data_IF_766542652837
#
_entry.id   IF_766542652837
#
_cell.length_a   1.000
_cell.length_b   1.000
_cell.length_c   1.000
_cell.angle_alpha   90.00
_cell.angle_beta   90.00
_cell.angle_gamma   90.00
#
_symmetry.space_group_name_H-M   'P 1'
#
loop_
_entity.id
_entity.type
_entity.pdbx_description
1 polymer ?
#
# COMPACT_ATOMS: atom_id res chain seq x y z
N UNK A 1 33.46 53.33 13.86
CA UNK A 1 32.57 52.00 13.74
C UNK A 1 31.53 53.51 13.28
N UNK A 2 31.01 53.73 12.07
CA UNK A 2 29.82 54.23 12.12
C UNK A 2 28.48 53.92 13.05
N UNK A 3 27.78 55.02 13.67
CA UNK A 3 26.83 54.96 14.55
C UNK A 3 25.64 54.04 13.79
N UNK A 4 25.32 54.25 12.40
CA UNK A 4 24.64 53.36 11.65
C UNK A 4 24.66 52.16 11.54
N UNK A 5 26.13 51.40 11.60
CA UNK A 5 26.53 50.22 12.04
C UNK A 5 26.25 49.52 13.31
N UNK A 6 26.43 49.87 14.00
CA UNK A 6 25.95 49.88 15.59
C UNK A 6 24.48 49.48 15.60
N UNK A 7 23.66 51.06 15.47
CA UNK A 7 22.31 50.16 14.92
C UNK A 7 21.48 49.31 14.26
N UNK A 8 22.16 49.20 13.07
CA UNK A 8 21.87 47.73 11.92
C UNK A 8 22.14 46.48 13.07
N UNK A 9 23.30 46.71 13.88
CA UNK A 9 23.56 44.96 14.32
C UNK A 9 23.08 44.91 15.56
N UNK A 10 22.48 45.97 16.33
CA UNK A 10 21.25 46.13 17.51
C UNK A 10 19.90 45.52 17.02
N UNK A 11 19.47 46.09 15.47
CA UNK A 11 18.21 45.85 15.23
C UNK A 11 18.16 44.21 15.08
N UNK A 12 19.33 44.20 13.79
CA UNK A 12 19.56 42.72 13.50
C UNK A 12 19.51 41.44 14.32
N UNK A 13 19.98 41.24 15.59
CA UNK A 13 19.50 40.99 16.98
C UNK A 13 18.78 40.73 17.90
N UNK A 14 17.98 41.49 17.71
CA UNK A 14 16.67 41.45 18.06
C UNK A 14 15.61 41.20 17.11
N UNK A 15 16.12 41.19 15.84
CA UNK A 15 14.80 40.93 14.99
C UNK A 15 15.16 39.15 14.72
N UNK A 16 16.41 38.87 14.92
CA UNK A 16 16.65 37.04 14.98
C UNK A 16 15.88 36.56 16.11
N UNK A 17 16.70 36.90 17.41
CA UNK A 17 15.80 36.53 19.05
C UNK A 17 14.24 36.56 18.80
N UNK A 18 13.50 37.37 17.96
CA UNK A 18 12.00 37.59 18.00
C UNK A 18 11.65 36.68 17.13
N UNK A 19 12.50 36.09 15.90
CA UNK A 19 12.16 35.12 14.89
C UNK A 19 12.41 34.17 15.67
N UNK A 20 13.21 33.54 16.38
CA UNK A 20 13.66 32.47 16.74
C UNK A 20 12.56 32.24 17.89
N UNK A 21 11.79 33.14 18.78
CA UNK A 21 10.87 32.88 19.69
C UNK A 21 9.43 32.54 18.62
N UNK A 22 9.37 33.53 17.76
CA UNK A 22 8.07 33.32 16.81
C UNK A 22 7.77 31.76 16.44
N UNK A 23 9.07 31.17 15.72
CA UNK A 23 9.17 29.88 15.07
C UNK A 23 8.93 28.75 16.07
N UNK A 24 9.55 29.10 17.32
CA UNK A 24 9.83 28.14 18.61
C UNK A 24 8.04 27.99 19.01
N UNK A 25 7.39 28.98 19.15
CA UNK A 25 6.16 29.22 19.33
C UNK A 25 5.24 28.29 17.79
N UNK A 26 5.61 28.65 17.15
CA UNK A 26 5.19 28.31 16.11
C UNK A 26 5.59 26.18 15.57
N UNK A 27 6.50 25.83 15.88
CA UNK A 27 6.43 24.63 16.36
C UNK A 27 5.90 24.13 17.20
N UNK A 28 5.82 24.29 18.50
CA UNK A 28 4.94 23.63 19.79
C UNK A 28 3.56 23.64 19.53
N UNK A 29 2.95 24.67 18.82
CA UNK A 29 1.49 24.87 18.34
C UNK A 29 0.86 23.57 17.56
N UNK A 30 1.78 23.50 16.00
CA UNK A 30 1.71 22.54 14.98
C UNK A 30 1.39 21.22 15.30
N UNK A 31 1.98 20.63 16.52
CA UNK A 31 1.80 19.30 16.80
C UNK A 31 2.55 18.35 15.53
N UNK A 32 3.59 19.00 14.79
CA UNK A 32 3.79 18.30 13.99
C UNK A 32 5.12 16.52 14.38
N UNK A 33 5.84 17.14 15.23
CA UNK A 33 6.36 15.82 15.66
C UNK A 33 5.76 14.61 15.90
N UNK A 34 4.29 14.42 16.92
CA UNK A 34 3.22 13.95 16.96
C UNK A 34 2.83 13.29 15.71
N UNK A 35 2.38 14.28 14.43
CA UNK A 35 1.74 13.68 13.29
C UNK A 35 2.49 12.86 12.71
N UNK A 36 3.92 13.11 12.61
CA UNK A 36 5.30 12.64 11.28
C UNK A 36 5.00 11.33 11.78
N UNK A 37 5.48 11.24 13.35
CA UNK A 37 5.20 10.11 14.07
C UNK A 37 4.23 9.07 13.72
N UNK A 38 2.81 9.54 13.76
CA UNK A 38 1.67 8.69 13.21
C UNK A 38 1.60 8.08 11.83
N UNK A 39 2.11 9.38 10.93
CA UNK A 39 2.31 9.55 9.20
C UNK A 39 3.64 8.08 8.90
N UNK A 40 4.65 7.76 9.82
CA UNK A 40 5.45 7.02 9.61
C UNK A 40 5.04 5.53 10.06
N UNK A 41 3.89 5.24 10.94
CA UNK A 41 3.61 4.21 11.76
C UNK A 41 3.16 3.88 10.52
N UNK A 42 1.79 4.55 10.09
CA UNK A 42 1.06 3.99 8.79
C UNK A 42 1.91 4.30 7.75
N UNK A 43 2.12 4.61 6.80
CA UNK A 43 2.90 4.83 5.71
C UNK A 43 4.26 3.11 5.61
N UNK A 44 4.81 3.47 6.75
CA UNK A 44 6.08 2.43 7.16
C UNK A 44 5.79 0.64 7.32
N UNK A 45 4.32 0.62 8.13
CA UNK A 45 3.77 -0.49 8.20
C UNK A 45 4.66 -1.02 9.58
N UNK A 46 5.14 -0.26 10.57
CA UNK A 46 5.86 -0.01 11.46
C UNK A 46 5.46 -1.49 12.80
N UNK A 47 4.10 -0.43 12.79
CA UNK A 47 3.02 -0.89 14.25
C UNK A 47 3.41 -2.89 13.49
N UNK A 48 3.65 -3.52 14.15
CA UNK A 48 4.03 -5.27 13.77
C UNK A 48 3.07 -6.10 13.72
N UNK A 49 2.23 -5.78 14.62
CA UNK A 49 0.94 -6.63 15.11
C UNK A 49 -0.19 -6.20 14.05
N UNK A 50 -0.28 -5.11 13.77
CA UNK A 50 -1.62 -4.24 12.89
C UNK A 50 -1.10 -4.55 11.52
N UNK A 51 0.32 -4.48 11.07
CA UNK A 51 0.59 -4.38 9.51
C UNK A 51 0.11 -6.31 9.38
N UNK A 52 0.57 -6.98 9.93
CA UNK A 52 0.14 -8.38 10.04
C UNK A 52 -1.39 -8.70 9.82
N UNK A 53 -2.63 -8.12 10.58
CA UNK A 53 -3.82 -8.54 10.78
C UNK A 53 -4.25 -7.42 9.41
N UNK A 54 -3.55 -6.41 9.12
CA UNK A 54 -4.03 -5.65 7.82
C UNK A 54 -3.91 -6.60 6.56
N UNK A 55 -2.65 -6.84 6.36
CA UNK A 55 -2.10 -7.95 5.05
C UNK A 55 -3.12 -9.37 4.90
N UNK A 56 -3.21 -9.73 6.08
CA UNK A 56 -4.22 -11.28 6.48
C UNK A 56 -5.74 -10.60 5.51
N UNK A 57 -6.29 -9.43 5.96
CA UNK A 57 -7.60 -9.04 5.96
C UNK A 57 -7.56 -8.46 4.79
N UNK A 58 -6.56 -8.22 4.18
CA UNK A 58 -6.31 -7.64 2.52
C UNK A 58 -5.89 -8.66 1.67
N UNK A 59 -5.22 -9.75 2.06
CA UNK A 59 -5.67 -11.25 1.19
C UNK A 59 -6.74 -11.64 1.06
N UNK A 60 -7.14 -12.06 2.43
CA UNK A 60 -8.65 -12.48 2.50
C UNK A 60 -9.85 -12.19 1.28
N UNK A 61 -9.79 -10.42 2.12
CA UNK A 61 -10.96 -9.92 0.53
C UNK A 61 -10.40 -9.44 -0.65
N UNK A 62 -9.39 -9.60 -1.05
CA UNK A 62 -8.96 -9.77 -2.74
C UNK A 62 -9.12 -10.56 -3.08
N UNK A 63 -8.51 -12.33 -2.22
CA UNK A 63 -8.98 -13.61 -2.87
C UNK A 63 -10.04 -13.82 -2.76
N UNK A 64 -11.29 -13.20 -2.06
CA UNK A 64 -12.94 -13.50 -2.03
C UNK A 64 -12.92 -12.43 -3.75
N UNK A 65 -12.68 -11.43 -3.74
CA UNK A 65 -13.05 -10.76 -4.56
C UNK A 65 -12.47 -11.66 -6.17
N UNK A 66 -11.18 -12.39 -6.36
CA UNK A 66 -10.81 -12.48 -7.36
C UNK A 66 -11.70 -14.13 -7.73
N UNK A 67 -11.78 -14.51 -6.92
CA UNK A 67 -12.37 -15.94 -6.66
C UNK A 67 -14.32 -15.62 -7.22
N UNK A 68 -14.56 -14.89 -6.67
CA UNK A 68 -16.25 -13.70 -7.08
C UNK A 68 -16.14 -13.41 -8.51
N UNK A 69 -14.71 -13.07 -8.74
CA UNK A 69 -14.77 -12.52 -11.00
C UNK A 69 -14.73 -14.19 -11.48
N UNK A 70 -13.97 -15.29 -11.23
CA UNK A 70 -13.94 -16.56 -11.72
C UNK A 70 -15.21 -16.87 -11.71
N UNK A 71 -16.08 -17.42 -10.30
CA UNK A 71 -16.92 -18.51 -9.89
C UNK A 71 -18.36 -17.33 -11.12
N UNK A 72 -18.47 -16.04 -11.24
CA UNK A 72 -19.17 -15.08 -11.81
C UNK A 72 -19.58 -15.55 -13.13
N UNK A 73 -18.48 -15.72 -13.45
CA UNK A 73 -17.69 -16.86 -15.19
C UNK A 73 -18.25 -18.26 -15.29
N UNK A 74 -18.06 -19.14 -13.93
CA UNK A 74 -18.38 -20.15 -14.44
C UNK A 74 -19.50 -20.39 -14.25
N UNK A 75 -20.61 -19.68 -12.78
CA UNK A 75 -22.00 -20.28 -12.74
C UNK A 75 -22.92 -19.56 -13.97
N UNK A 76 -22.37 -18.73 -14.96
CA UNK A 76 -23.19 -18.54 -16.27
C UNK A 76 -22.96 -19.46 -17.02
N UNK A 77 -22.06 -20.07 -17.35
CA UNK A 77 -21.85 -21.11 -18.91
C UNK A 77 -22.83 -23.15 -18.13
N UNK A 78 -23.31 -22.71 -16.55
CA UNK A 78 -24.19 -23.94 -16.61
C UNK A 78 -25.85 -23.71 -16.93
N UNK A 79 -26.25 -22.87 -17.37
CA UNK A 79 -27.31 -22.79 -18.03
C UNK A 79 -27.36 -22.66 -19.89
N UNK A 80 -26.22 -22.78 -20.58
CA UNK A 80 -26.58 -22.88 -21.66
C UNK A 80 -25.76 -23.67 -21.93
N UNK A 81 -25.88 -24.93 -21.74
CA UNK A 81 -24.96 -26.13 -22.50
C UNK A 81 -26.23 -27.18 -22.88
N UNK A 82 -26.90 -26.75 -24.16
CA UNK A 82 -26.65 -27.76 -25.14
C UNK A 82 -27.29 -26.70 -26.52
N UNK A 83 -26.34 -26.92 -27.40
CA UNK A 83 -26.33 -26.44 -28.94
C UNK A 83 -25.42 -25.69 -29.44
N UNK A 84 -24.72 -25.13 -28.89
CA UNK A 84 -23.67 -23.70 -29.13
C UNK A 84 -22.29 -24.00 -28.46
N UNK A 85 -21.79 -24.72 -28.67
CA UNK A 85 -20.76 -25.37 -27.92
C UNK A 85 -19.31 -25.76 -29.49
N UNK A 86 -19.92 -24.58 -30.57
CA UNK A 86 -18.80 -25.36 -31.46
C UNK A 86 -18.81 -24.58 -33.23
N UNK A 87 -20.03 -23.45 -32.57
CA UNK A 87 -20.06 -21.93 -33.78
C UNK A 87 -19.71 -20.78 -33.57
N UNK A 88 -19.73 -20.78 -32.00
CA UNK A 88 -19.34 -19.10 -31.49
C UNK A 88 -18.09 -18.67 -30.84
N UNK A 89 -16.96 -19.39 -31.19
CA UNK A 89 -15.22 -19.08 -30.72
C UNK A 89 -15.18 -18.16 -31.71
N UNK A 90 -15.59 -17.21 -33.16
CA UNK A 90 -15.47 -16.17 -33.47
C UNK A 90 -16.24 -15.02 -33.27
N UNK A 91 -17.34 -15.13 -32.31
CA UNK A 91 -18.26 -13.87 -32.13
C UNK A 91 -18.24 -13.13 -31.04
N UNK A 92 -17.12 -13.97 -30.17
CA UNK A 92 -16.85 -13.06 -28.44
C UNK A 92 -15.98 -12.21 -28.85
N UNK A 93 -15.20 -11.98 -29.86
CA UNK A 93 -14.31 -10.78 -29.77
C UNK A 93 -14.70 -9.38 -30.04
N UNK A 94 -16.36 -9.26 -30.60
CA UNK A 94 -16.39 -7.97 -30.65
C UNK A 94 -17.81 -7.79 -29.76
N UNK A 95 -17.83 -8.56 -28.20
CA UNK A 95 -18.80 -8.15 -27.31
C UNK A 95 -18.05 -7.39 -26.04
N UNK A 96 -17.10 -7.53 -26.29
CA UNK A 96 -16.41 -6.70 -25.24
C UNK A 96 -16.26 -5.18 -24.70
N UNK A 97 -16.75 -4.50 -25.54
CA UNK A 97 -16.36 -3.04 -25.75
C UNK A 97 -17.68 -2.21 -24.76
N UNK A 98 -19.19 -3.14 -24.98
CA UNK A 98 -20.05 -2.15 -24.06
C UNK A 98 -20.24 -2.44 -23.14
N UNK A 99 -19.59 -3.13 -22.45
CA UNK A 99 -20.09 -3.51 -20.83
C UNK A 99 -19.07 -2.18 -19.65
N UNK A 100 -18.37 -1.43 -20.19
CA UNK A 100 -17.17 -0.68 -19.56
C UNK A 100 -18.05 -0.08 -18.63
N UNK A 101 -18.85 0.49 -18.96
CA UNK A 101 -19.69 1.57 -17.89
C UNK A 101 -20.49 0.99 -16.70
N UNK A 102 -21.22 -0.42 -17.05
CA UNK A 102 -22.25 -1.36 -16.10
C UNK A 102 -21.37 -2.11 -14.49
N UNK A 103 -19.96 -2.61 -15.38
CA UNK A 103 -18.63 -3.04 -14.63
C UNK A 103 -18.38 -1.74 -13.69
N UNK A 104 -18.22 -0.41 -13.90
CA UNK A 104 -17.49 0.54 -13.23
C UNK A 104 -18.71 0.92 -12.06
N UNK A 105 -20.25 0.88 -12.21
CA UNK A 105 -21.23 1.16 -10.76
C UNK A 105 -20.84 -0.55 -9.90
N UNK A 106 -20.95 -1.57 -10.45
CA UNK A 106 -20.42 -2.63 -9.30
C UNK A 106 -19.39 -2.16 -9.25
N UNK A 107 -18.07 -2.01 -9.56
CA UNK A 107 -16.85 -2.05 -9.05
C UNK A 107 -16.89 -0.86 -8.14
N UNK A 108 -17.43 0.20 -8.29
CA UNK A 108 -17.31 1.48 -6.67
C UNK A 108 -18.07 1.01 -5.49
N UNK A 109 -19.01 0.13 -5.74
CA UNK A 109 -20.01 -0.68 -4.38
C UNK A 109 -18.99 -1.89 -3.89
N UNK A 110 -17.61 -2.32 -4.67
CA UNK A 110 -16.78 -3.58 -3.75
C UNK A 110 -15.74 -1.92 -3.20
N UNK A 111 -15.19 -1.19 -3.80
CA UNK A 111 -14.18 -0.96 -3.34
C UNK A 111 -14.58 0.29 -2.03
N UNK A 112 -16.07 0.88 -1.60
CA UNK A 112 -16.93 0.81 -0.51
C UNK A 112 -16.45 0.04 0.33
N UNK A 113 -16.78 -1.33 0.17
CA UNK A 113 -17.07 -2.04 1.00
C UNK A 113 -15.59 -2.73 1.03
N UNK A 114 -14.46 -2.56 0.34
CA UNK A 114 -13.29 -2.79 0.78
C UNK A 114 -12.30 -1.85 1.48
N UNK A 115 -12.86 -0.81 1.58
CA UNK A 115 -12.37 0.14 2.11
C UNK A 115 -12.92 0.12 3.27
N UNK A 116 -14.68 0.07 3.71
CA UNK A 116 -15.01 0.16 5.05
C UNK A 116 -14.71 -1.54 6.29
N UNK A 117 -14.07 -2.10 4.87
CA UNK A 117 -13.33 -3.65 5.83
C UNK A 117 -11.93 -3.43 6.52
N UNK A 118 -11.25 -2.97 5.92
CA UNK A 118 -10.00 -2.69 5.71
C UNK A 118 -10.21 -1.14 6.97
N UNK A 119 -10.98 -0.50 6.84
CA UNK A 119 -10.88 0.50 8.06
C UNK A 119 -11.46 -0.01 9.31
N UNK A 120 -12.58 -0.94 8.94
CA UNK A 120 -12.86 -1.75 10.53
C UNK A 120 -11.71 -2.70 11.11
N UNK A 121 -11.41 -3.00 10.27
CA UNK A 121 -9.99 -3.64 10.53
C UNK A 121 -8.72 -3.05 11.60
N UNK A 122 -8.57 -2.01 10.72
CA UNK A 122 -7.36 -1.02 11.19
C UNK A 122 -8.03 -0.06 12.80
N UNK A 123 -9.27 0.14 12.98
CA UNK A 123 -9.91 0.47 14.02
C UNK A 123 -9.82 -0.46 15.12
N UNK A 124 -10.18 -1.76 14.91
CA UNK A 124 -10.04 -2.62 16.24
C UNK A 124 -8.92 -3.13 16.16
N UNK A 125 -7.86 -2.80 15.70
CA UNK A 125 -6.65 -3.19 16.20
C UNK A 125 -5.79 -2.23 17.37
N UNK A 126 -5.11 -2.94 18.37
CA UNK A 126 -4.42 -2.73 19.54
C UNK A 126 -3.95 -0.91 19.56
N UNK A 127 -3.36 -0.63 17.98
CA UNK A 127 -2.70 0.18 17.49
C UNK A 127 -3.73 1.41 17.02
N UNK A 128 -5.10 1.40 16.84
CA UNK A 128 -5.88 2.60 16.39
C UNK A 128 -5.19 3.88 16.79
N UNK A 129 -4.76 4.02 18.12
CA UNK A 129 -4.51 5.53 18.41
C UNK A 129 -3.24 5.75 17.90
N UNK A 130 -2.15 5.00 17.24
CA UNK A 130 -1.23 5.41 16.45
C UNK A 130 -2.00 6.21 14.87
N UNK A 131 -3.22 5.72 14.62
CA UNK A 131 -3.32 6.48 13.14
C UNK A 131 -3.68 7.49 12.81
N UNK A 132 -3.52 8.05 12.09
CA UNK A 132 -4.06 9.78 11.68
C UNK A 132 -5.47 9.70 12.19
N UNK A 133 -5.87 10.76 12.59
CA UNK A 133 -7.14 10.77 12.87
C UNK A 133 -8.49 11.30 11.96
N UNK A 134 -7.98 11.41 10.39
CA UNK A 134 -8.48 10.97 8.79
C UNK A 134 -7.47 10.38 8.11
N UNK A 135 -7.55 8.87 7.92
CA UNK A 135 -7.31 7.93 6.72
C UNK A 135 -8.54 7.80 5.75
N UNK A 136 -7.73 7.49 4.40
CA UNK A 136 -8.76 7.12 3.64
C UNK A 136 -8.12 5.66 2.99
N UNK A 137 -8.41 4.35 2.36
CA UNK A 137 -7.29 3.47 1.99
C UNK A 137 -8.23 3.79 0.51
N UNK A 138 -7.78 3.77 -0.61
CA UNK A 138 -8.38 3.96 -2.01
C UNK A 138 -8.26 3.15 -3.18
N UNK A 139 -8.67 2.14 -3.36
CA UNK A 139 -8.34 1.61 -4.46
C UNK A 139 -8.26 2.26 -5.64
N UNK A 140 -6.95 2.79 -5.91
CA UNK A 140 -7.58 3.96 -7.36
C UNK A 140 -6.84 3.01 -8.55
N UNK A 141 -8.41 2.63 -9.32
CA UNK A 141 -7.85 1.86 -10.17
C UNK A 141 -7.16 3.45 -11.25
N UNK A 142 -5.87 3.88 -11.89
CA UNK A 142 -5.32 4.92 -12.33
C UNK A 142 -5.35 6.11 -11.46
N UNK A 143 -3.89 6.10 -11.09
CA UNK A 143 -3.94 7.80 -10.76
C UNK A 143 -3.30 8.35 -11.96
N UNK A 144 -3.51 9.67 -12.46
CA UNK A 144 -3.30 10.33 -13.81
C UNK A 144 -1.72 10.22 -14.16
N UNK A 145 -1.02 9.76 -12.57
CA UNK A 145 0.45 9.89 -12.44
C UNK A 145 1.38 8.52 -13.78
N UNK A 146 0.60 7.75 -13.64
CA UNK A 146 1.09 6.36 -14.87
C UNK A 146 0.76 6.89 -15.71
N UNK A 147 -0.06 7.97 -16.71
CA UNK A 147 -0.68 7.81 -17.75
C UNK A 147 0.61 7.87 -18.81
N UNK A 148 1.50 8.37 -18.43
CA UNK A 148 3.02 8.85 -18.85
C UNK A 148 3.44 6.95 -19.42
N UNK A 149 3.26 6.25 -18.93
CA UNK A 149 3.96 4.96 -18.88
C UNK A 149 3.21 4.21 -19.07
N UNK A 150 1.58 4.07 -19.61
CA UNK A 150 0.53 3.63 -19.87
C UNK A 150 0.57 3.85 -21.39
N UNK A 151 0.56 4.60 -22.42
CA UNK A 151 1.06 4.59 -23.55
C UNK A 151 1.48 3.63 -24.33
N UNK A 152 2.52 2.73 -23.48
CA UNK A 152 3.11 1.38 -24.75
C UNK A 152 2.53 0.59 -25.12
N UNK A 153 1.56 0.15 -24.09
CA UNK A 153 1.52 -1.29 -24.40
C UNK A 153 -0.36 -1.92 -24.10
N UNK A 154 -0.90 -1.19 -25.27
CA UNK A 154 -1.98 -1.86 -25.35
C UNK A 154 -2.18 -2.57 -26.50
N UNK A 155 -1.93 -3.63 -26.61
CA UNK A 155 -1.95 -4.93 -27.17
C UNK A 155 -2.00 -6.10 -26.60
N UNK A 156 -2.34 -6.89 -25.09
CA UNK A 156 -2.42 -7.98 -24.55
C UNK A 156 -3.74 -8.17 -23.89
N UNK A 157 -4.61 -9.81 -24.54
CA UNK A 157 -5.16 -10.13 -23.31
C UNK A 157 -5.33 -9.56 -21.69
N UNK A 158 -6.78 -9.78 -21.50
CA UNK A 158 -7.14 -9.38 -20.14
C UNK A 158 -6.35 -11.28 -19.32
N UNK A 159 -5.31 -10.12 -18.87
CA UNK A 159 -4.27 -11.24 -17.87
C UNK A 159 -4.74 -11.55 -17.04
N UNK A 160 -4.79 -12.89 -16.20
CA UNK A 160 -5.86 -13.21 -15.44
C UNK A 160 -4.37 -11.96 -13.85
N UNK A 161 -4.98 -11.19 -12.93
CA UNK A 161 -4.88 -10.39 -12.23
C UNK A 161 -3.91 -11.04 -10.75
N UNK A 162 -2.99 -11.09 -10.76
CA UNK A 162 -2.30 -11.63 -9.59
C UNK A 162 -2.66 -11.07 -7.97
N UNK A 163 -2.88 -11.54 -6.67
CA UNK A 163 -3.32 -11.04 -5.38
C UNK A 163 -2.35 -9.66 -5.85
N UNK A 164 -1.02 -9.72 -6.01
CA UNK A 164 0.05 -9.27 -5.83
C UNK A 164 0.05 -7.89 -6.60
N UNK A 165 -0.46 -7.94 -7.55
CA UNK A 165 -0.91 -6.43 -8.73
C UNK A 165 -1.66 -6.01 -8.45
N UNK A 166 -3.09 -6.52 -7.86
CA UNK A 166 -4.14 -5.82 -6.79
C UNK A 166 -3.81 -5.40 -6.20
N UNK A 167 -2.73 -5.52 -5.08
CA UNK A 167 -2.01 -4.91 -3.89
C UNK A 167 -1.50 -3.86 -4.08
N UNK A 168 -0.67 -3.94 -5.75
CA UNK A 168 0.14 -3.09 -5.82
C UNK A 168 -0.76 -1.40 -6.59
N UNK A 169 -1.99 -1.87 -6.72
CA UNK A 169 -2.98 -0.88 -7.05
C UNK A 169 -3.13 0.29 -5.92
N UNK A 170 -3.07 -0.12 -4.63
CA UNK A 170 -3.75 0.42 -3.33
C UNK A 170 -2.90 1.58 -3.20
N UNK A 171 -3.59 2.69 -2.86
CA UNK A 171 -3.14 3.66 -2.69
C UNK A 171 -3.78 4.14 -1.04
N UNK A 172 -2.60 4.50 0.18
CA UNK A 172 -3.16 4.99 1.45
C UNK A 172 -3.18 6.82 1.45
N UNK A 173 -4.19 7.01 1.57
CA UNK A 173 -4.77 8.59 1.41
C UNK A 173 -5.03 8.77 2.51
N UNK A 174 -3.99 9.94 2.95
CA UNK A 174 -3.86 10.83 4.44
C UNK A 174 -4.31 11.96 4.44
N UNK A 175 -5.57 12.39 5.05
CA UNK A 175 -6.03 13.85 4.57
C UNK A 175 -5.38 14.77 5.93
N UNK A 176 -4.41 15.91 5.49
CA UNK A 176 -3.39 16.91 5.69
C UNK A 176 -4.19 18.00 6.23
N UNK A 177 -4.76 17.87 7.99
CA UNK A 177 -5.09 19.33 8.23
C UNK A 177 -4.35 20.44 7.81
N UNK A 178 -4.84 21.87 7.88
CA UNK A 178 -3.96 23.01 7.86
C UNK A 178 -3.84 23.22 9.39
N UNK A 179 -2.69 23.30 9.72
CA UNK A 179 -1.53 23.60 8.42
C UNK A 179 0.08 22.84 8.21
N UNK A 180 -0.38 21.92 8.80
CA UNK A 180 0.79 20.57 8.08
C UNK A 180 0.77 20.26 7.11
N UNK A 181 -0.10 20.89 6.42
CA UNK A 181 0.05 20.72 4.68
C UNK A 181 1.04 21.07 4.38
N UNK A 182 1.40 22.34 4.82
CA UNK A 182 2.11 23.46 4.56
C UNK A 182 3.88 22.72 4.35
N UNK A 183 3.75 21.58 5.27
CA UNK A 183 4.91 20.38 5.81
C UNK A 183 4.70 19.39 4.79
N UNK A 184 3.95 19.07 4.74
CA UNK A 184 3.17 17.38 4.19
C UNK A 184 1.97 17.88 2.57
N UNK A 185 2.90 18.38 1.78
CA UNK A 185 2.67 18.92 0.21
C UNK A 185 2.37 17.49 -0.14
N UNK A 186 1.09 17.16 -0.85
CA UNK A 186 0.64 16.00 -1.97
C UNK A 186 1.90 15.48 -2.29
N UNK A 187 2.44 16.07 -3.19
CA UNK A 187 4.22 15.61 -3.67
C UNK A 187 4.47 14.46 -3.13
N UNK A 188 4.74 14.89 -2.01
CA UNK A 188 5.92 14.08 -0.58
C UNK A 188 4.96 12.72 -0.49
N UNK A 189 3.58 12.95 0.29
CA UNK A 189 2.56 12.01 0.05
C UNK A 189 2.37 11.33 -0.97
N UNK A 190 2.40 11.51 -2.21
CA UNK A 190 2.84 10.82 -3.38
C UNK A 190 4.37 9.81 -3.08
N UNK A 191 5.13 10.28 -2.76
CA UNK A 191 6.43 9.17 -2.87
C UNK A 191 5.99 8.70 -1.35
N UNK A 192 5.63 8.82 -0.11
CA UNK A 192 5.02 8.06 0.73
C UNK A 192 4.37 6.55 0.41
N UNK A 193 3.10 6.79 -0.24
CA UNK A 193 2.36 5.87 -1.29
C UNK A 193 3.48 5.32 -2.01
N UNK A 194 4.24 5.40 -2.72
CA UNK A 194 4.84 4.45 -3.75
C UNK A 194 5.47 3.96 -2.84
N UNK A 195 6.19 4.15 -1.38
CA UNK A 195 7.08 3.52 -0.91
C UNK A 195 6.30 2.19 0.18
N UNK A 196 5.20 2.87 0.33
CA UNK A 196 4.07 2.24 1.71
C UNK A 196 3.34 0.62 0.48
N UNK A 197 3.26 0.87 -1.20
CA UNK A 197 2.91 0.17 -1.91
C UNK A 197 3.69 -1.45 -1.96
N UNK A 198 5.75 -0.68 -2.02
CA UNK A 198 6.30 -1.59 -2.18
C UNK A 198 6.55 -2.54 -1.07
N UNK A 199 6.50 -1.79 0.34
CA UNK A 199 6.52 -2.39 1.74
C UNK A 199 5.28 -2.91 1.81
N UNK A 200 4.13 -2.97 1.14
CA UNK A 200 2.92 -3.71 1.57
C UNK A 200 3.22 -5.25 -0.03
N UNK A 201 3.24 -4.83 -0.97
CA UNK A 201 3.76 -5.96 -1.63
C UNK A 201 4.45 -6.76 -0.95
N UNK A 202 6.20 -6.39 -0.39
CA UNK A 202 6.53 -7.37 -0.07
C UNK A 202 6.17 -8.48 0.98
N UNK A 203 5.49 -7.77 2.53
CA UNK A 203 4.11 -8.55 3.34
C UNK A 203 3.61 -9.07 2.69
N UNK A 204 2.93 -8.74 1.09
CA UNK A 204 1.74 -10.10 0.84
C UNK A 204 2.55 -10.81 0.68
N UNK A 205 3.39 -11.12 -0.34
CA UNK A 205 4.09 -12.19 -1.03
C UNK A 205 4.56 -12.72 0.63
N UNK A 206 5.34 -12.31 1.20
CA UNK A 206 5.91 -12.98 2.77
C UNK A 206 4.71 -13.56 3.50
N UNK A 207 3.57 -12.97 3.64
CA UNK A 207 2.65 -13.91 3.86
C UNK A 207 1.84 -15.33 2.77
N UNK A 208 1.64 -15.07 1.35
CA UNK A 208 1.23 -15.59 0.75
C UNK A 208 2.49 -17.19 0.60
N UNK A 209 3.89 -16.75 0.89
CA UNK A 209 4.24 -18.06 1.08
C UNK A 209 4.97 -18.93 2.33
N UNK A 210 4.19 -17.92 3.89
CA UNK A 210 3.68 -18.55 4.80
C UNK A 210 2.52 -19.38 4.61
N UNK A 211 1.57 -18.66 4.44
CA UNK A 211 0.19 -19.73 3.87
C UNK A 211 0.23 -21.22 2.39
N UNK A 212 0.90 -21.10 1.86
CA UNK A 212 1.85 -22.21 1.23
C UNK A 212 2.87 -22.97 1.85
N UNK A 213 3.51 -22.18 2.77
CA UNK A 213 3.80 -23.60 3.73
C UNK A 213 3.28 -24.22 4.18
N UNK A 214 1.93 -23.98 5.10
CA UNK A 214 1.11 -24.41 6.16
C UNK A 214 0.23 -25.48 4.87
N UNK A 215 -0.13 -25.23 4.04
CA UNK A 215 -0.55 -25.73 2.86
C UNK A 215 0.10 -26.97 2.40
N UNK A 216 1.03 -26.89 2.00
CA UNK A 216 2.48 -27.89 1.81
C UNK A 216 2.73 -28.66 2.99
N UNK A 217 2.71 -28.66 4.23
CA UNK A 217 2.94 -29.26 5.55
C UNK A 217 1.80 -30.50 5.57
N UNK A 218 0.28 -29.99 5.78
CA UNK A 218 -0.70 -31.00 5.41
C UNK A 218 -0.74 -31.78 4.51
N UNK A 219 -0.01 -31.44 3.34
CA UNK A 219 -0.30 -32.41 1.56
C UNK A 219 0.93 -33.31 2.44
N UNK A 220 2.39 -32.97 3.34
CA UNK A 220 3.72 -34.12 3.14
C UNK A 220 2.96 -35.04 4.46
N UNK A 221 2.50 -34.35 5.53
CA UNK A 221 1.02 -35.67 6.73
C UNK A 221 0.53 -36.46 6.00
N UNK A 222 0.37 -36.42 4.92
CA UNK A 222 -0.59 -37.03 4.20
C UNK A 222 -0.12 -38.61 3.44
N UNK A 223 1.61 -38.72 3.39
CA UNK A 223 2.66 -40.03 3.52
C UNK A 223 3.04 -39.81 1.86
N UNK A 224 2.95 -38.84 0.88
CA UNK A 224 3.46 -38.77 -0.32
C UNK A 224 4.93 -38.18 -0.51
N UNK A 225 5.82 -39.31 0.27
CA UNK A 225 7.09 -38.90 0.09
C UNK A 225 7.45 -38.44 -1.50
N UNK A 226 7.11 -37.62 -2.00
CA UNK A 226 7.45 -37.03 -3.47
C UNK A 226 9.15 -36.65 -3.22
N UNK A 227 9.88 -36.94 -3.81
CA UNK A 227 11.07 -35.86 -4.42
C UNK A 227 10.76 -34.90 -5.28
N UNK A 228 9.72 -34.33 -5.80
CA UNK A 228 9.10 -33.03 -6.23
C UNK A 228 8.79 -32.44 -5.03
N UNK A 229 7.81 -32.54 -4.52
CA UNK A 229 7.87 -31.81 -2.86
C UNK A 229 8.70 -31.19 -1.94
N UNK A 230 9.60 -32.45 -1.75
CA UNK A 230 11.27 -31.61 -1.20
C UNK A 230 11.79 -30.89 -1.98
N UNK A 231 12.14 -30.93 -3.43
CA UNK A 231 12.62 -30.12 -3.81
C UNK A 231 11.84 -28.82 -4.34
N UNK A 232 10.25 -28.51 -4.43
CA UNK A 232 9.45 -27.18 -4.44
C UNK A 232 9.62 -26.85 -2.33
N UNK A 233 9.71 -27.61 -2.26
CA UNK A 233 10.13 -27.12 -0.23
C UNK A 233 11.24 -26.28 -0.30
N UNK A 234 12.33 -26.73 -0.83
CA UNK A 234 13.81 -26.03 -0.93
C UNK A 234 13.65 -25.00 -1.75
N UNK A 235 12.64 -25.10 -2.97
CA UNK A 235 13.13 -23.63 -3.47
C UNK A 235 11.78 -22.10 -2.90
N UNK A 236 10.94 -23.09 -2.16
CA UNK A 236 10.36 -22.25 -1.09
C UNK A 236 10.85 -21.70 0.02
N UNK A 237 11.93 -22.09 0.94
CA UNK A 237 12.93 -21.97 2.06
C UNK A 237 13.84 -21.09 0.81
N UNK A 238 14.33 -21.15 0.00
CA UNK A 238 14.96 -19.39 -0.95
C UNK A 238 14.70 -18.51 -1.34
N UNK A 239 13.12 -19.06 -1.45
CA UNK A 239 12.31 -17.71 -1.48
C UNK A 239 12.20 -16.97 -0.16
N UNK A 240 11.54 -17.42 0.58
CA UNK A 240 11.33 -16.86 2.07
C UNK A 240 12.52 -16.32 2.57
N UNK A 241 13.47 -17.15 2.41
CA UNK A 241 14.54 -16.56 2.66
C UNK A 241 15.27 -15.45 2.11
N UNK A 242 15.14 -15.33 1.17
CA UNK A 242 15.43 -14.06 0.20
C UNK A 242 14.27 -12.30 0.89
N UNK A 243 13.00 -12.58 0.62
CA UNK A 243 12.25 -11.79 1.18
C UNK A 243 12.17 -11.73 2.09
N UNK A 244 12.94 -12.49 3.59
CA UNK A 244 12.88 -11.82 4.40
C UNK A 244 14.05 -11.17 4.61
N UNK A 245 14.87 -11.03 3.80
CA UNK A 245 16.30 -10.88 3.96
C UNK A 245 16.12 -9.15 3.24
N UNK A 246 15.21 -9.24 1.85
CA UNK A 246 15.22 -8.19 1.64
C UNK A 246 14.27 -7.27 2.68
N UNK A 247 12.84 -7.59 2.96
CA UNK A 247 12.40 -6.89 3.64
C UNK A 247 12.87 -6.37 5.24
N UNK A 248 13.82 -7.49 5.95
CA UNK A 248 14.71 -6.81 6.98
C UNK A 248 15.63 -5.90 6.43
N UNK A 249 16.30 -5.69 5.34
CA UNK A 249 17.04 -5.07 4.92
C UNK A 249 16.45 -3.81 4.61
N UNK A 250 15.42 -3.76 3.89
CA UNK A 250 14.68 -2.52 4.05
C UNK A 250 14.11 -1.54 5.49
N UNK A 251 13.66 -2.40 6.11
CA UNK A 251 12.77 -1.92 7.53
C UNK A 251 14.36 -1.22 8.33
N UNK A 252 15.43 -2.18 8.41
CA UNK A 252 16.77 -2.03 9.12
C UNK A 252 17.24 -0.82 8.66
N UNK A 253 17.81 -0.90 7.66
CA UNK A 253 18.71 -0.19 6.68
C UNK A 253 18.43 1.49 5.78
N UNK A 254 17.15 0.96 5.10
CA UNK A 254 16.89 2.11 4.74
C UNK A 254 15.75 2.89 5.55
N UNK A 255 14.85 2.74 6.10
CA UNK A 255 13.98 3.24 7.18
C UNK A 255 14.65 3.38 8.35
N UNK A 256 15.42 3.01 9.01
CA UNK A 256 16.47 3.48 10.25
C UNK A 256 17.43 4.25 9.94
N UNK A 257 18.20 3.98 8.72
CA UNK A 257 19.32 5.34 8.56
C UNK A 257 18.42 6.92 8.61
N UNK A 258 17.43 6.35 7.43
CA UNK A 258 16.91 7.76 6.86
C UNK A 258 16.32 8.37 8.22
N UNK A 259 15.85 7.79 9.68
CA UNK A 259 15.18 8.12 10.66
C UNK A 259 16.59 8.97 11.32
N UNK A 260 17.48 8.27 11.43
CA UNK A 260 18.61 8.81 12.27
C UNK A 260 18.92 9.89 11.48
N UNK A 261 19.35 9.96 10.14
CA UNK A 261 19.77 11.21 9.49
C UNK A 261 19.16 12.53 9.59
N UNK A 262 17.49 12.13 9.74
CA UNK A 262 16.13 13.27 9.92
C UNK A 262 16.90 13.67 11.55
N UNK A 263 16.52 12.69 12.51
CA UNK A 263 16.74 13.15 13.41
C UNK A 263 18.22 14.25 14.19
N UNK A 264 19.31 13.73 13.69
CA UNK A 264 20.81 14.35 13.79
C UNK A 264 20.90 15.55 13.12
N UNK A 265 20.06 15.94 12.08
CA UNK A 265 19.81 17.20 11.31
C UNK A 265 18.88 18.22 12.04
N UNK A 266 18.45 17.60 12.94
CA UNK A 266 17.98 18.69 13.92
C UNK A 266 18.78 19.26 15.00
N UNK A 267 20.06 19.11 14.92
CA UNK A 267 20.99 18.99 15.86
C UNK A 267 21.79 20.53 15.68
N UNK A 268 21.91 20.76 14.60
CA UNK A 268 22.78 22.17 13.88
C UNK A 268 21.68 22.85 13.37
#
# INVERSE_FOLDING_TARGET
MSFDKVFENMISQYVDEWSAIANNQLLQSIELVPFLTKVKHFYFCKAGDFVGSFVIALVQIVTYFLNQSIFGEQLRWQNHTKIITMCLTLFLVCFCIKKKKQLQKEQWGKEIEINNALEREMKQSVFAHLLPQKFFICLSMYTDLDREEAKVSDNTNPKEMTVVEQVSKLQLQCDVQWPLHVVLNPLVMGHYNKIARFLLQLRVAKHLLSQLHVELNLLCNKRLSNHVLHTFQLLRRQMSLFINTLNDYCLLQVLFVFVVLLSLNKIK
#
